data_IF_041638327398
#
_entry.id   IF_041638327398
#
_cell.length_a   1.000
_cell.length_b   1.000
_cell.length_c   1.000
_cell.angle_alpha   90.00
_cell.angle_beta   90.00
_cell.angle_gamma   90.00
#
_symmetry.space_group_name_H-M   'P 1'
#
loop_
_entity.id
_entity.type
_entity.pdbx_description
1 polymer ?
#
# COMPACT_ATOMS: atom_id res chain seq x y z
N UNK A 1 22.00 -3.96 -18.87
CA UNK A 1 21.40 -3.18 -17.56
C UNK A 1 22.13 -2.62 -16.48
N UNK A 2 22.54 -1.46 -15.96
CA UNK A 2 23.21 -1.27 -15.03
C UNK A 2 22.45 -1.04 -13.98
N UNK A 3 22.91 -1.18 -12.87
CA UNK A 3 21.94 -1.36 -11.15
C UNK A 3 21.38 -0.27 -10.92
N UNK A 4 21.50 0.89 -11.63
CA UNK A 4 21.01 2.40 -11.29
C UNK A 4 19.49 1.82 -12.36
N UNK A 5 19.44 1.31 -13.87
CA UNK A 5 18.17 0.93 -13.95
C UNK A 5 17.34 0.15 -13.55
N UNK A 6 18.24 -1.03 -12.58
CA UNK A 6 16.96 -1.89 -12.39
C UNK A 6 16.43 -1.13 -10.77
N UNK A 7 17.11 -0.45 -10.18
CA UNK A 7 16.48 0.36 -9.30
C UNK A 7 15.43 1.06 -9.48
N UNK A 8 15.64 1.55 -10.40
CA UNK A 8 14.54 2.41 -11.23
C UNK A 8 13.09 1.90 -11.64
N UNK A 9 13.29 0.84 -12.21
CA UNK A 9 12.23 0.15 -12.68
C UNK A 9 11.62 -0.33 -11.77
N UNK A 10 12.45 -1.05 -10.27
CA UNK A 10 11.84 -1.48 -9.04
C UNK A 10 10.85 -0.70 -7.98
N UNK A 11 11.19 0.34 -8.42
CA UNK A 11 11.07 1.58 -7.80
C UNK A 11 9.28 2.05 -8.30
N UNK A 12 9.22 2.19 -9.65
CA UNK A 12 8.17 2.15 -10.46
C UNK A 12 7.73 0.90 -9.98
N UNK A 13 7.87 -0.33 -10.19
CA UNK A 13 6.38 -1.31 -9.82
C UNK A 13 6.59 -1.17 -8.35
N UNK A 14 7.13 -0.85 -6.96
CA UNK A 14 6.43 -0.43 -5.80
C UNK A 14 5.14 0.48 -6.37
N UNK A 15 5.58 1.63 -6.54
CA UNK A 15 4.69 2.63 -6.97
C UNK A 15 3.49 1.94 -7.50
N UNK A 16 3.22 1.63 -8.59
CA UNK A 16 2.25 0.74 -9.38
C UNK A 16 1.67 -0.43 -8.28
N UNK A 17 2.74 -0.99 -7.72
CA UNK A 17 1.60 -2.00 -6.93
C UNK A 17 0.71 -1.28 -5.28
N UNK A 18 1.51 -0.23 -4.94
CA UNK A 18 1.01 0.44 -3.64
C UNK A 18 -0.66 0.82 -4.72
N UNK A 19 -0.37 2.08 -5.40
CA UNK A 19 -1.65 1.91 -5.91
C UNK A 19 -3.06 1.24 -6.25
N UNK A 20 -2.47 -0.04 -6.79
CA UNK A 20 -3.34 -1.17 -6.89
C UNK A 20 -3.81 -1.87 -5.62
N UNK A 21 -3.33 -1.62 -4.41
CA UNK A 21 -3.46 -2.09 -3.30
C UNK A 21 -4.36 -1.02 -2.47
N UNK A 22 -3.76 0.29 -2.66
CA UNK A 22 -5.40 1.39 -1.97
C UNK A 22 -6.39 1.60 -2.84
N UNK A 23 -6.50 0.96 -4.16
CA UNK A 23 -7.72 0.87 -4.89
C UNK A 23 -8.59 -0.52 -4.33
N UNK A 24 -7.81 -1.74 -4.14
CA UNK A 24 -8.90 -2.91 -3.29
C UNK A 24 -8.79 -2.25 -1.99
N UNK A 25 -8.12 -1.42 -1.11
CA UNK A 25 -8.73 -0.92 -0.07
C UNK A 25 -9.70 0.10 0.08
N UNK A 26 -10.16 0.72 -1.02
CA UNK A 26 -10.67 1.81 -0.71
C UNK A 26 -12.26 0.85 -0.66
N UNK A 27 -12.39 -0.20 -1.02
CA UNK A 27 -13.90 -1.01 -0.50
C UNK A 27 -14.29 -0.64 0.62
N UNK A 28 -13.26 -1.69 1.80
CA UNK A 28 -13.31 -1.59 3.14
C UNK A 28 -13.10 -0.70 3.96
N UNK A 29 -11.98 0.67 3.39
CA UNK A 29 -12.09 1.61 4.00
C UNK A 29 -13.63 2.79 4.05
N UNK A 30 -13.92 2.13 2.78
CA UNK A 30 -15.36 3.46 2.69
C UNK A 30 -16.36 2.66 3.52
N UNK A 31 -16.58 1.40 3.63
CA UNK A 31 -17.28 0.37 4.54
C UNK A 31 -17.46 0.85 6.25
N UNK A 32 -15.96 1.20 6.36
CA UNK A 32 -15.62 1.39 7.79
C UNK A 32 -15.72 3.12 8.01
N UNK A 33 -15.27 3.76 7.28
CA UNK A 33 -15.67 5.19 7.47
C UNK A 33 -17.53 5.10 7.56
N UNK A 34 -18.61 4.60 6.59
CA UNK A 34 -19.99 4.38 7.20
C UNK A 34 -20.29 3.95 8.23
N UNK A 35 -20.05 2.51 9.07
CA UNK A 35 -20.29 2.28 10.18
C UNK A 35 -19.99 3.22 10.86
N UNK A 36 -19.01 4.11 11.21
CA UNK A 36 -18.49 5.31 12.16
C UNK A 36 -19.51 5.95 12.12
N UNK A 37 -19.97 6.42 10.54
CA UNK A 37 -20.97 7.90 10.41
C UNK A 37 -22.07 7.35 11.02
N UNK A 38 -22.36 6.07 10.61
CA UNK A 38 -23.73 5.68 11.64
C UNK A 38 -23.82 5.14 12.94
N UNK A 39 -22.70 5.29 13.08
CA UNK A 39 -22.47 4.96 15.14
C UNK A 39 -22.72 3.01 15.46
N UNK A 40 -22.54 2.14 13.90
CA UNK A 40 -22.53 0.89 13.73
C UNK A 40 -21.30 0.33 13.83
N UNK A 41 -21.33 -1.00 14.72
CA UNK A 41 -20.23 -1.81 14.82
C UNK A 41 -19.69 -2.54 13.28
N UNK A 42 -18.18 -1.72 13.06
CA UNK A 42 -18.16 -2.21 11.51
C UNK A 42 -18.05 -3.73 11.42
N UNK A 43 -18.25 -4.34 10.19
CA UNK A 43 -18.22 -5.74 9.60
C UNK A 43 -16.95 -6.04 9.74
N UNK A 44 -16.87 -7.28 10.50
CA UNK A 44 -14.96 -8.01 11.09
C UNK A 44 -14.52 -8.18 9.40
N UNK A 45 -14.73 -8.55 8.05
CA UNK A 45 -14.76 -8.61 7.17
C UNK A 45 -14.22 -7.12 6.40
N UNK A 46 -14.47 -6.75 6.33
CA UNK A 46 -13.78 -5.59 5.96
C UNK A 46 -12.95 -4.47 7.07
N UNK A 47 -12.84 -5.22 8.50
CA UNK A 47 -11.97 -4.59 9.30
C UNK A 47 -10.36 -5.39 8.89
N UNK A 48 -11.14 -6.73 8.43
CA UNK A 48 -9.61 -7.68 8.21
C UNK A 48 -8.95 -7.01 7.10
N UNK A 49 -10.31 -6.90 5.88
CA UNK A 49 -9.30 -6.40 4.61
C UNK A 49 -8.47 -5.25 4.84
N UNK A 50 -9.24 -4.30 5.46
CA UNK A 50 -8.40 -2.74 5.68
C UNK A 50 -7.41 -3.02 6.07
N UNK A 51 -6.98 -3.64 7.59
CA UNK A 51 -5.95 -4.12 8.13
C UNK A 51 -4.64 -4.70 7.40
N UNK A 52 -5.00 -5.89 6.65
CA UNK A 52 -4.58 -6.49 5.43
C UNK A 52 -4.18 -5.58 4.12
N UNK A 53 -4.95 -4.51 3.98
CA UNK A 53 -4.25 -4.22 2.54
C UNK A 53 -3.38 -2.89 3.28
N UNK A 54 -3.68 -2.47 4.46
CA UNK A 54 -2.48 -1.32 4.81
C UNK A 54 -1.77 -2.08 5.35
N UNK A 55 -1.62 -3.19 6.07
CA UNK A 55 0.02 -3.63 6.36
C UNK A 55 0.52 -3.81 4.43
N UNK A 56 0.27 -4.39 3.44
CA UNK A 56 0.66 -4.90 2.11
C UNK A 56 1.22 -3.46 1.86
N UNK A 57 0.26 -2.17 1.91
CA UNK A 57 1.02 -1.11 1.69
C UNK A 57 2.11 -0.49 2.11
N UNK A 58 2.02 -0.73 3.35
CA UNK A 58 3.18 -0.34 4.44
C UNK A 58 4.65 -1.21 4.02
N UNK A 59 4.19 -2.33 3.56
CA UNK A 59 5.55 -2.99 3.22
C UNK A 59 6.27 -2.77 2.24
N UNK A 60 5.47 -2.47 1.34
CA UNK A 60 5.56 -2.16 -0.30
C UNK A 60 6.37 -0.37 0.14
N UNK A 61 5.90 -0.04 0.92
CA UNK A 61 6.47 1.38 0.95
C UNK A 61 7.85 1.62 1.66
N UNK A 62 7.92 0.40 2.83
CA UNK A 62 9.26 0.49 2.72
C UNK A 62 10.31 -0.49 2.10
N UNK A 63 9.90 -1.34 1.49
CA UNK A 63 10.95 -1.77 0.56
C UNK A 63 11.02 -0.58 -0.64
N UNK A 64 9.75 0.16 -1.02
CA UNK A 64 10.86 1.31 -1.81
C UNK A 64 11.64 2.38 -1.26
N UNK A 65 11.48 2.73 0.11
CA UNK A 65 11.94 3.73 0.59
C UNK A 65 13.46 2.91 0.48
N UNK A 66 13.91 1.81 1.21
CA UNK A 66 15.30 1.42 0.50
C UNK A 66 15.86 0.78 -0.84
N UNK A 67 14.86 0.86 -1.70
CA UNK A 67 15.48 0.90 -3.12
C UNK A 67 15.78 2.64 -3.24
N UNK A 68 15.05 3.51 -2.59
CA UNK A 68 15.45 4.81 -3.44
C UNK A 68 16.42 5.13 -2.22
N UNK A 69 17.22 4.97 -1.29
CA UNK A 69 18.28 5.02 -0.17
C UNK A 69 19.72 4.39 -1.21
N UNK A 70 19.41 3.26 -1.33
CA UNK A 70 20.41 2.59 -2.08
C UNK A 70 20.55 3.27 -4.13
N UNK A 71 19.78 3.85 -4.28
CA UNK A 71 19.97 4.80 -5.53
C UNK A 71 20.26 6.13 -5.47
N UNK A 72 20.22 6.74 -4.09
CA UNK A 72 21.05 7.73 -3.95
C UNK A 72 21.85 7.44 -3.44
N UNK A 73 22.76 6.19 -3.13
CA UNK A 73 23.93 5.95 -3.06
C UNK A 73 25.24 5.48 -3.73
N UNK A 74 24.36 5.42 -5.07
CA UNK A 74 24.96 5.43 -6.42
C UNK A 74 25.31 6.50 -7.64
#
# INVERSE_FOLDING_TARGET
>A
MSRKSKLKREIKTCQKTIVEIERRRARSQSALVQAILLQEEPNEDDVEWFNKYTGEITACRNHMMELKKELESL
#
